data_IF_900785291116
#
_entry.id   IF_900785291116
#
_cell.length_a   1.000
_cell.length_b   1.000
_cell.length_c   1.000
_cell.angle_alpha   90.00
_cell.angle_beta   90.00
_cell.angle_gamma   90.00
#
_symmetry.space_group_name_H-M   'P 1'
#
loop_
_entity.id
_entity.type
_entity.pdbx_description
1 polymer ?
2 non-polymer ?
3 non-polymer ?
4 water ?
#
# COMPACT_ATOMS: atom_id res chain seq x y z
N UNK A 2 20.07 26.38 -14.80
CA UNK A 2 18.81 26.14 -15.61
C UNK A 2 17.96 25.04 -14.96
N UNK A 3 18.09 24.85 -13.64
CA UNK A 3 17.56 23.64 -12.94
C UNK A 3 16.04 23.48 -13.17
N UNK A 4 15.62 22.24 -13.45
CA UNK A 4 14.20 21.80 -13.52
C UNK A 4 13.55 22.10 -12.18
N UNK A 5 12.32 22.65 -12.12
CA UNK A 5 11.62 22.76 -10.85
C UNK A 5 11.37 21.36 -10.27
N UNK A 6 11.18 21.29 -8.96
CA UNK A 6 10.81 20.02 -8.31
C UNK A 6 9.31 19.77 -8.50
N UNK A 7 8.93 18.51 -8.75
CA UNK A 7 7.53 18.19 -8.95
C UNK A 7 6.70 18.27 -7.67
N UNK A 8 5.42 18.62 -7.85
CA UNK A 8 4.39 18.62 -6.77
C UNK A 8 3.56 17.35 -6.86
N UNK A 9 3.57 16.70 -8.01
CA UNK A 9 2.83 15.45 -8.28
C UNK A 9 3.68 14.58 -9.21
N UNK A 10 3.61 13.27 -9.01
CA UNK A 10 4.17 12.28 -9.95
C UNK A 10 3.10 11.26 -10.29
N UNK A 11 3.31 10.51 -11.35
CA UNK A 11 2.48 9.32 -11.64
C UNK A 11 3.28 8.07 -11.42
N UNK A 12 2.55 7.10 -10.86
CA UNK A 12 3.13 5.80 -10.48
C UNK A 12 2.31 4.71 -11.18
N UNK A 13 2.99 3.81 -11.87
CA UNK A 13 2.41 2.58 -12.42
C UNK A 13 2.68 1.43 -11.45
N UNK A 14 1.63 0.69 -11.16
CA UNK A 14 1.69 -0.57 -10.39
C UNK A 14 1.25 -1.71 -11.29
N UNK A 15 2.08 -2.73 -11.45
CA UNK A 15 1.64 -3.94 -12.14
C UNK A 15 1.72 -5.17 -11.26
N UNK A 16 0.76 -6.08 -11.39
CA UNK A 16 0.85 -7.38 -10.70
C UNK A 16 0.54 -8.43 -11.76
N UNK A 17 1.36 -9.48 -11.81
CA UNK A 17 1.11 -10.57 -12.76
C UNK A 17 1.66 -11.88 -12.19
N UNK A 18 0.78 -12.84 -12.00
CA UNK A 18 1.19 -14.21 -11.70
C UNK A 18 1.44 -14.86 -13.05
N UNK A 19 2.70 -15.15 -13.31
CA UNK A 19 3.17 -15.58 -14.65
C UNK A 19 2.96 -17.10 -14.86
N UNK A 20 2.50 -17.84 -13.87
CA UNK A 20 2.19 -19.27 -14.06
C UNK A 20 3.44 -20.05 -14.46
N UNK A 21 4.62 -19.63 -14.02
CA UNK A 21 5.89 -20.35 -14.24
C UNK A 21 6.20 -20.47 -15.73
N UNK A 22 5.64 -19.61 -16.56
CA UNK A 22 5.88 -19.64 -18.01
C UNK A 22 6.59 -18.37 -18.43
N UNK A 23 7.46 -18.41 -19.46
CA UNK A 23 8.03 -17.20 -19.99
C UNK A 23 6.96 -16.30 -20.59
N UNK A 24 7.17 -14.97 -20.55
CA UNK A 24 6.19 -14.07 -21.15
C UNK A 24 6.22 -14.13 -22.66
N UNK A 25 5.17 -13.59 -23.33
CA UNK A 25 5.22 -13.44 -24.77
C UNK A 25 6.19 -12.31 -25.17
N UNK A 26 6.41 -12.17 -26.46
CA UNK A 26 7.43 -11.24 -26.97
C UNK A 26 7.03 -9.79 -26.67
N UNK A 27 5.74 -9.49 -26.67
CA UNK A 27 5.23 -8.13 -26.47
C UNK A 27 4.29 -8.05 -25.26
N UNK A 28 4.64 -7.19 -24.32
CA UNK A 28 3.84 -7.01 -23.08
C UNK A 28 3.54 -5.51 -22.90
N UNK A 29 3.77 -4.68 -23.92
CA UNK A 29 3.56 -3.21 -23.80
C UNK A 29 2.14 -2.85 -23.36
N UNK A 30 1.09 -3.64 -23.67
CA UNK A 30 -0.29 -3.31 -23.30
C UNK A 30 -0.40 -3.15 -21.78
N UNK A 31 0.38 -3.93 -21.06
CA UNK A 31 0.36 -3.88 -19.57
C UNK A 31 0.76 -2.47 -19.12
N UNK A 32 1.89 -2.00 -19.62
CA UNK A 32 2.49 -0.72 -19.15
C UNK A 32 1.72 0.47 -19.74
N UNK A 33 0.95 0.27 -20.78
CA UNK A 33 0.04 1.27 -21.36
C UNK A 33 -1.33 1.26 -20.70
N UNK A 34 -1.63 0.37 -19.77
CA UNK A 34 -2.98 0.34 -19.12
C UNK A 34 -4.07 0.19 -20.20
N UNK A 35 -3.88 -0.81 -21.07
CA UNK A 35 -4.85 -1.17 -22.14
C UNK A 35 -5.46 -2.56 -21.91
N UNK A 36 -6.75 -2.66 -22.14
CA UNK A 36 -7.49 -3.93 -22.08
C UNK A 36 -8.87 -3.69 -21.55
N UNK A 37 -9.17 -4.31 -20.45
CA UNK A 37 -10.50 -4.22 -19.81
C UNK A 37 -10.40 -3.39 -18.54
N UNK A 38 -11.50 -2.79 -18.14
CA UNK A 38 -11.60 -2.01 -16.90
C UNK A 38 -11.46 -0.53 -17.13
N UNK A 39 -10.82 0.15 -16.18
CA UNK A 39 -10.58 1.60 -16.25
C UNK A 39 -9.22 1.75 -16.91
N UNK A 40 -9.23 2.09 -18.21
CA UNK A 40 -8.04 2.08 -19.02
C UNK A 40 -7.58 3.52 -19.26
N UNK A 41 -6.35 3.60 -19.75
CA UNK A 41 -5.66 4.89 -19.98
C UNK A 41 -5.96 5.37 -21.41
N UNK A 42 -6.10 6.69 -21.53
CA UNK A 42 -6.36 7.33 -22.83
C UNK A 42 -5.17 7.12 -23.77
N UNK A 43 -5.51 6.80 -25.01
CA UNK A 43 -4.50 6.65 -26.11
C UNK A 43 -3.61 7.88 -26.23
N UNK A 44 -4.12 9.05 -25.93
CA UNK A 44 -3.34 10.31 -26.10
C UNK A 44 -2.17 10.38 -25.12
N UNK A 45 -2.16 9.52 -24.10
CA UNK A 45 -1.09 9.47 -23.06
C UNK A 45 -0.04 8.38 -23.36
N UNK A 46 -0.13 7.66 -24.50
CA UNK A 46 0.71 6.46 -24.67
C UNK A 46 2.19 6.79 -24.58
N UNK A 47 2.61 7.97 -25.05
CA UNK A 47 4.06 8.26 -25.10
C UNK A 47 4.57 8.93 -23.84
N UNK A 48 3.66 9.29 -22.94
CA UNK A 48 4.00 10.02 -21.71
C UNK A 48 4.47 8.98 -20.71
N UNK A 49 5.72 9.02 -20.27
CA UNK A 49 6.19 8.04 -19.30
C UNK A 49 5.59 8.33 -17.92
N UNK A 50 5.28 7.26 -17.20
CA UNK A 50 5.10 7.39 -15.75
C UNK A 50 6.43 7.72 -15.10
N UNK A 51 6.37 8.36 -13.93
CA UNK A 51 7.63 8.72 -13.22
C UNK A 51 8.29 7.48 -12.63
N UNK A 52 7.50 6.57 -12.10
CA UNK A 52 7.96 5.35 -11.39
C UNK A 52 7.11 4.19 -11.90
N UNK A 53 7.73 3.08 -12.23
CA UNK A 53 7.04 1.82 -12.57
C UNK A 53 7.42 0.79 -11.52
N UNK A 54 6.43 0.15 -10.93
CA UNK A 54 6.63 -0.89 -9.91
C UNK A 54 5.96 -2.15 -10.39
N UNK A 55 6.76 -3.17 -10.60
CA UNK A 55 6.30 -4.40 -11.28
C UNK A 55 6.39 -5.57 -10.31
N UNK A 56 5.25 -6.13 -9.91
CA UNK A 56 5.22 -7.29 -9.03
C UNK A 56 4.86 -8.52 -9.84
N UNK A 57 5.65 -9.54 -9.74
CA UNK A 57 5.36 -10.86 -10.33
C UNK A 57 5.25 -11.93 -9.23
N UNK A 58 4.52 -12.98 -9.59
CA UNK A 58 4.39 -14.20 -8.79
C UNK A 58 4.60 -15.37 -9.78
N UNK A 59 5.05 -16.50 -9.25
CA UNK A 59 5.33 -17.67 -10.11
C UNK A 59 6.18 -17.21 -11.30
N UNK A 60 7.15 -16.36 -11.03
CA UNK A 60 8.05 -15.79 -12.06
C UNK A 60 9.20 -16.76 -12.31
N UNK A 61 9.34 -17.28 -13.55
CA UNK A 61 10.38 -18.28 -13.85
C UNK A 61 11.71 -17.71 -14.36
N UNK A 62 11.77 -16.39 -14.51
CA UNK A 62 12.91 -15.71 -15.15
C UNK A 62 13.94 -15.35 -14.08
N UNK A 63 15.16 -15.18 -14.51
CA UNK A 63 16.18 -14.54 -13.65
C UNK A 63 15.86 -13.04 -13.53
N UNK A 64 16.47 -12.41 -12.53
CA UNK A 64 16.36 -10.95 -12.40
C UNK A 64 16.88 -10.31 -13.66
N UNK A 65 18.02 -10.82 -14.16
CA UNK A 65 18.63 -10.20 -15.34
C UNK A 65 17.68 -10.31 -16.54
N UNK A 66 17.10 -11.48 -16.74
CA UNK A 66 16.22 -11.72 -17.91
C UNK A 66 15.00 -10.80 -17.84
N UNK A 67 14.38 -10.70 -16.66
CA UNK A 67 13.15 -9.90 -16.55
C UNK A 67 13.47 -8.43 -16.67
N UNK A 68 14.55 -7.94 -16.04
CA UNK A 68 14.97 -6.52 -16.19
C UNK A 68 15.14 -6.16 -17.66
N UNK A 69 15.79 -7.03 -18.40
CA UNK A 69 16.01 -6.75 -19.83
C UNK A 69 14.66 -6.58 -20.54
N UNK A 70 13.68 -7.44 -20.24
CA UNK A 70 12.36 -7.40 -20.93
C UNK A 70 11.67 -6.11 -20.53
N UNK A 71 11.68 -5.82 -19.24
CA UNK A 71 10.99 -4.61 -18.72
C UNK A 71 11.61 -3.36 -19.34
N UNK A 72 12.92 -3.22 -19.25
CA UNK A 72 13.53 -1.96 -19.75
C UNK A 72 13.30 -1.83 -21.25
N UNK A 73 13.40 -2.89 -22.03
CA UNK A 73 13.19 -2.75 -23.49
C UNK A 73 11.71 -2.40 -23.77
N UNK A 74 10.76 -2.97 -23.01
CA UNK A 74 9.33 -2.67 -23.18
C UNK A 74 9.11 -1.16 -22.96
N UNK A 75 9.63 -0.61 -21.88
CA UNK A 75 9.44 0.83 -21.57
C UNK A 75 10.18 1.71 -22.58
N UNK A 76 11.37 1.31 -23.02
CA UNK A 76 12.11 2.10 -24.02
C UNK A 76 11.27 2.15 -25.29
N UNK A 77 10.66 1.03 -25.70
CA UNK A 77 9.86 1.01 -26.94
C UNK A 77 8.69 1.98 -26.83
N UNK A 78 8.01 1.98 -25.68
CA UNK A 78 6.82 2.83 -25.45
C UNK A 78 7.21 4.31 -25.43
N UNK A 79 8.20 4.66 -24.63
CA UNK A 79 8.45 6.05 -24.15
C UNK A 79 9.69 6.68 -24.82
N UNK A 80 10.57 5.88 -25.38
CA UNK A 80 11.91 6.28 -25.90
C UNK A 80 12.81 6.72 -24.74
N UNK A 81 12.46 6.34 -23.50
CA UNK A 81 13.28 6.64 -22.28
C UNK A 81 13.93 5.34 -21.78
N UNK A 82 15.21 5.41 -21.40
CA UNK A 82 15.93 4.29 -20.76
C UNK A 82 15.74 4.45 -19.26
N UNK A 83 14.91 3.63 -18.66
CA UNK A 83 14.62 3.77 -17.22
C UNK A 83 15.82 3.26 -16.39
N UNK A 84 15.99 3.87 -15.22
CA UNK A 84 16.96 3.45 -14.20
C UNK A 84 16.33 2.44 -13.25
N UNK A 85 17.12 1.45 -12.89
CA UNK A 85 16.71 0.44 -11.89
C UNK A 85 16.89 1.07 -10.51
N UNK A 86 15.81 1.20 -9.75
CA UNK A 86 15.84 1.67 -8.34
C UNK A 86 16.13 0.48 -7.43
N UNK A 87 15.41 -0.62 -7.61
CA UNK A 87 15.58 -1.78 -6.74
C UNK A 87 14.94 -2.99 -7.41
N UNK A 88 15.41 -4.15 -7.06
CA UNK A 88 14.85 -5.45 -7.49
C UNK A 88 15.05 -6.41 -6.32
N UNK A 89 14.01 -7.10 -5.90
CA UNK A 89 14.12 -8.09 -4.82
C UNK A 89 13.21 -9.28 -5.12
N UNK A 90 13.75 -10.47 -4.90
CA UNK A 90 13.05 -11.73 -5.21
C UNK A 90 13.09 -12.64 -3.99
N UNK A 91 11.96 -13.22 -3.61
CA UNK A 91 11.83 -14.30 -2.63
C UNK A 91 11.23 -15.46 -3.40
N UNK A 92 11.97 -16.55 -3.58
CA UNK A 92 11.49 -17.71 -4.35
C UNK A 92 11.10 -17.26 -5.75
N UNK A 93 9.84 -17.28 -6.12
CA UNK A 93 9.37 -16.86 -7.45
C UNK A 93 8.48 -15.62 -7.34
N UNK A 94 8.61 -14.86 -6.25
CA UNK A 94 7.88 -13.61 -5.97
C UNK A 94 8.86 -12.45 -6.13
N UNK A 95 8.60 -11.50 -6.98
CA UNK A 95 9.60 -10.50 -7.35
C UNK A 95 8.99 -9.09 -7.41
N UNK A 96 9.77 -8.11 -7.03
CA UNK A 96 9.38 -6.69 -7.22
C UNK A 96 10.55 -6.00 -7.93
N UNK A 97 10.20 -5.21 -8.95
CA UNK A 97 11.10 -4.32 -9.70
C UNK A 97 10.58 -2.91 -9.62
N UNK A 98 11.46 -1.97 -9.24
CA UNK A 98 11.15 -0.54 -9.26
C UNK A 98 12.06 0.12 -10.29
N UNK A 99 11.46 0.77 -11.30
CA UNK A 99 12.15 1.55 -12.33
C UNK A 99 11.72 3.01 -12.23
N UNK A 100 12.62 3.92 -12.54
CA UNK A 100 12.30 5.38 -12.49
C UNK A 100 12.97 6.13 -13.63
N UNK A 101 12.33 7.23 -14.04
CA UNK A 101 12.91 8.13 -15.04
C UNK A 101 14.32 8.49 -14.60
N UNK A 102 15.28 8.64 -15.54
CA UNK A 102 16.66 8.98 -15.16
C UNK A 102 16.71 10.31 -14.39
N UNK A 103 15.83 11.26 -14.70
CA UNK A 103 15.83 12.60 -14.01
C UNK A 103 15.54 12.45 -12.52
N UNK A 104 15.02 11.30 -12.10
CA UNK A 104 14.65 11.10 -10.68
C UNK A 104 15.76 10.41 -9.89
N UNK A 105 16.88 10.04 -10.52
CA UNK A 105 17.94 9.27 -9.82
C UNK A 105 18.38 10.07 -8.58
N UNK A 106 18.56 11.37 -8.70
CA UNK A 106 19.09 12.18 -7.56
C UNK A 106 17.98 12.64 -6.63
N UNK A 107 16.73 12.28 -6.90
CA UNK A 107 15.58 12.59 -6.01
C UNK A 107 15.25 11.42 -5.10
N UNK A 108 15.83 10.27 -5.37
CA UNK A 108 15.49 9.00 -4.66
C UNK A 108 16.65 8.66 -3.71
N UNK A 109 16.32 8.38 -2.48
CA UNK A 109 17.31 7.98 -1.47
C UNK A 109 16.71 6.97 -0.50
N UNK A 110 17.51 6.46 0.42
CA UNK A 110 17.02 5.53 1.46
C UNK A 110 16.28 4.35 0.87
N UNK A 111 16.85 3.73 -0.15
CA UNK A 111 16.26 2.55 -0.80
C UNK A 111 16.44 1.34 0.11
N UNK A 112 15.33 0.69 0.41
CA UNK A 112 15.31 -0.56 1.22
C UNK A 112 14.48 -1.62 0.53
N UNK A 113 14.88 -2.87 0.71
CA UNK A 113 14.14 -4.06 0.25
C UNK A 113 14.03 -5.01 1.41
N UNK A 114 12.97 -5.81 1.39
CA UNK A 114 12.81 -6.89 2.38
C UNK A 114 11.81 -7.91 1.88
N UNK A 115 11.71 -9.02 2.61
CA UNK A 115 10.74 -10.08 2.28
C UNK A 115 10.19 -10.64 3.59
N UNK A 116 9.05 -11.25 3.51
CA UNK A 116 8.44 -12.04 4.59
C UNK A 116 8.02 -13.37 3.98
N UNK A 117 8.40 -14.46 4.65
CA UNK A 117 7.93 -15.82 4.35
C UNK A 117 6.73 -16.13 5.22
N UNK A 118 5.61 -16.51 4.62
CA UNK A 118 4.43 -16.81 5.47
C UNK A 118 4.34 -18.30 5.78
N UNK A 119 3.49 -18.66 6.75
CA UNK A 119 3.25 -20.09 7.07
C UNK A 119 4.33 -20.69 7.98
N UNK A 120 4.09 -21.91 8.43
CA UNK A 120 4.99 -22.69 9.33
C UNK A 120 5.14 -24.06 8.69
N UNK A 121 6.35 -24.61 8.63
CA UNK A 121 6.63 -25.98 8.13
C UNK A 121 5.95 -26.15 6.76
N UNK A 122 4.97 -27.07 6.64
CA UNK A 122 4.27 -27.43 5.37
C UNK A 122 3.90 -26.19 4.56
N UNK A 123 3.39 -25.13 5.22
CA UNK A 123 2.88 -23.88 4.57
C UNK A 123 4.01 -22.84 4.45
N UNK A 124 5.22 -23.14 4.93
CA UNK A 124 6.43 -22.30 4.66
C UNK A 124 7.14 -22.86 3.43
N UNK A 125 7.37 -22.02 2.42
CA UNK A 125 8.26 -22.43 1.32
C UNK A 125 7.89 -21.95 -0.06
N UNK A 126 6.67 -21.36 -0.26
CA UNK A 126 6.53 -20.62 -1.54
C UNK A 126 5.75 -19.30 -1.40
N UNK A 127 4.96 -19.07 -0.35
CA UNK A 127 4.07 -17.88 -0.26
C UNK A 127 4.78 -16.85 0.64
N UNK A 128 4.50 -15.58 0.42
CA UNK A 128 4.99 -14.47 1.23
C UNK A 128 4.95 -13.20 0.44
N UNK A 129 5.87 -12.31 0.76
CA UNK A 129 5.86 -10.97 0.15
C UNK A 129 7.26 -10.45 0.00
N UNK A 130 7.42 -9.59 -0.99
CA UNK A 130 8.62 -8.74 -1.14
C UNK A 130 8.20 -7.29 -1.13
N UNK A 131 9.11 -6.41 -0.76
CA UNK A 131 8.80 -4.99 -0.83
C UNK A 131 9.98 -4.12 -1.01
N UNK A 132 9.68 -2.87 -1.39
CA UNK A 132 10.66 -1.82 -1.61
C UNK A 132 10.14 -0.56 -0.96
N UNK A 133 11.02 0.19 -0.32
CA UNK A 133 10.72 1.58 0.07
C UNK A 133 11.84 2.51 -0.26
N UNK A 134 11.49 3.78 -0.39
CA UNK A 134 12.50 4.83 -0.59
C UNK A 134 11.81 6.17 -0.36
N UNK A 135 12.65 7.17 -0.27
CA UNK A 135 12.23 8.58 -0.25
C UNK A 135 12.33 9.16 -1.67
N UNK A 136 11.34 9.94 -2.06
CA UNK A 136 11.31 10.68 -3.33
C UNK A 136 11.21 12.13 -2.88
N UNK A 137 12.31 12.86 -2.94
CA UNK A 137 12.41 14.20 -2.31
C UNK A 137 11.85 14.14 -0.87
N UNK A 138 10.79 14.86 -0.53
CA UNK A 138 10.29 14.85 0.86
C UNK A 138 9.25 13.80 1.14
N UNK A 139 9.01 12.87 0.21
CA UNK A 139 7.85 11.96 0.27
C UNK A 139 8.34 10.53 0.41
N UNK A 140 7.80 9.81 1.37
CA UNK A 140 8.18 8.40 1.61
C UNK A 140 7.18 7.47 0.89
N UNK A 141 7.72 6.51 0.16
CA UNK A 141 6.96 5.61 -0.73
C UNK A 141 7.26 4.17 -0.32
N UNK A 142 6.22 3.37 -0.15
CA UNK A 142 6.39 1.92 0.09
C UNK A 142 5.56 1.09 -0.87
N UNK A 143 6.07 -0.06 -1.22
CA UNK A 143 5.50 -0.95 -2.25
C UNK A 143 5.63 -2.39 -1.76
N UNK A 144 4.51 -3.11 -1.72
CA UNK A 144 4.47 -4.53 -1.26
C UNK A 144 3.85 -5.37 -2.37
N UNK A 145 4.55 -6.41 -2.78
CA UNK A 145 4.02 -7.45 -3.66
C UNK A 145 3.86 -8.74 -2.88
N UNK A 146 2.65 -9.18 -2.64
CA UNK A 146 2.42 -10.41 -1.87
C UNK A 146 1.75 -11.48 -2.72
N UNK A 147 2.15 -12.73 -2.51
CA UNK A 147 1.49 -13.92 -3.05
C UNK A 147 0.94 -14.64 -1.83
N UNK A 148 -0.35 -14.52 -1.58
CA UNK A 148 -1.01 -15.09 -0.40
C UNK A 148 -1.47 -16.53 -0.68
N UNK A 149 -1.82 -17.19 0.39
CA UNK A 149 -2.27 -18.59 0.37
C UNK A 149 -3.39 -18.75 -0.65
N UNK A 150 -3.34 -19.83 -1.43
CA UNK A 150 -4.36 -20.13 -2.47
C UNK A 150 -5.52 -20.94 -1.87
N UNK A 151 -6.60 -21.06 -2.62
CA UNK A 151 -7.73 -21.95 -2.27
C UNK A 151 -8.93 -21.18 -1.79
N UNK A 152 -10.09 -21.46 -2.35
CA UNK A 152 -11.32 -20.77 -1.98
C UNK A 152 -11.65 -20.92 -0.48
N UNK A 153 -11.21 -21.99 0.17
CA UNK A 153 -11.54 -22.34 1.58
C UNK A 153 -10.62 -21.62 2.58
N UNK A 154 -9.63 -20.87 2.10
CA UNK A 154 -8.52 -20.37 2.95
C UNK A 154 -8.49 -18.84 3.08
N UNK A 155 -9.63 -18.17 3.11
CA UNK A 155 -9.64 -16.70 3.27
C UNK A 155 -9.03 -16.33 4.63
N UNK A 156 -9.28 -17.12 5.68
CA UNK A 156 -8.71 -16.74 7.00
C UNK A 156 -7.19 -16.84 6.97
N UNK A 157 -6.65 -17.83 6.28
CA UNK A 157 -5.17 -17.94 6.17
C UNK A 157 -4.64 -16.74 5.38
N UNK A 158 -5.33 -16.30 4.36
CA UNK A 158 -4.90 -15.11 3.61
C UNK A 158 -4.86 -13.92 4.55
N UNK A 159 -5.86 -13.81 5.40
CA UNK A 159 -5.93 -12.63 6.30
C UNK A 159 -4.76 -12.72 7.31
N UNK A 160 -4.47 -13.92 7.79
CA UNK A 160 -3.28 -14.15 8.67
C UNK A 160 -1.97 -13.83 7.94
N UNK A 161 -1.86 -14.20 6.65
CA UNK A 161 -0.65 -13.88 5.86
C UNK A 161 -0.49 -12.35 5.81
N UNK A 162 -1.59 -11.64 5.53
CA UNK A 162 -1.60 -10.16 5.51
C UNK A 162 -1.02 -9.63 6.83
N UNK A 163 -1.55 -10.10 7.95
CA UNK A 163 -1.11 -9.54 9.26
C UNK A 163 0.38 -9.86 9.49
N UNK A 164 0.86 -11.04 9.10
CA UNK A 164 2.31 -11.34 9.25
C UNK A 164 3.17 -10.44 8.37
N UNK A 165 2.76 -10.21 7.14
CA UNK A 165 3.55 -9.38 6.21
C UNK A 165 3.59 -7.96 6.80
N UNK A 166 2.44 -7.43 7.26
CA UNK A 166 2.28 -6.07 7.82
C UNK A 166 3.26 -5.91 8.99
N UNK A 167 3.30 -6.95 9.81
CA UNK A 167 4.08 -6.85 11.06
C UNK A 167 5.58 -6.98 10.82
N UNK A 168 5.97 -7.84 9.88
CA UNK A 168 7.38 -8.27 9.84
C UNK A 168 8.17 -7.69 8.67
N UNK A 169 7.51 -7.04 7.72
CA UNK A 169 8.27 -6.49 6.60
C UNK A 169 8.97 -5.23 7.12
N UNK A 170 10.29 -5.19 7.05
CA UNK A 170 11.12 -4.11 7.63
C UNK A 170 11.47 -3.11 6.53
N UNK A 171 10.56 -2.20 6.25
CA UNK A 171 10.78 -1.15 5.24
C UNK A 171 10.64 0.18 5.95
N UNK A 172 11.09 1.24 5.29
CA UNK A 172 10.91 2.59 5.79
C UNK A 172 11.84 2.86 6.96
N UNK A 173 11.62 4.03 7.58
CA UNK A 173 12.55 4.61 8.58
C UNK A 173 12.52 3.76 9.86
N UNK A 174 13.62 3.11 10.17
CA UNK A 174 13.71 2.20 11.36
C UNK A 174 13.53 3.04 12.65
N UNK A 175 13.73 4.35 12.61
CA UNK A 175 13.49 5.20 13.82
C UNK A 175 12.00 5.25 14.17
N UNK A 176 11.10 4.91 13.21
CA UNK A 176 9.65 4.87 13.47
C UNK A 176 9.30 3.56 14.18
N UNK A 177 9.92 3.31 15.33
CA UNK A 177 9.92 1.96 15.91
C UNK A 177 8.55 1.46 16.31
N UNK A 178 7.59 2.30 16.77
CA UNK A 178 6.28 1.78 17.14
C UNK A 178 5.38 1.46 15.94
N UNK A 179 5.82 1.80 14.74
CA UNK A 179 4.95 1.83 13.54
C UNK A 179 5.34 0.70 12.61
N UNK A 180 4.30 0.05 12.10
CA UNK A 180 4.45 -0.96 11.02
C UNK A 180 4.35 -0.27 9.65
N UNK A 181 4.52 -1.03 8.58
CA UNK A 181 4.49 -0.41 7.22
C UNK A 181 3.19 0.32 6.94
N UNK A 182 2.09 0.04 7.64
CA UNK A 182 0.83 0.74 7.33
C UNK A 182 0.83 2.17 7.87
N UNK A 183 1.89 2.60 8.56
CA UNK A 183 2.04 4.01 8.98
C UNK A 183 3.36 4.64 8.60
N UNK A 184 4.25 3.93 7.93
CA UNK A 184 5.59 4.50 7.69
C UNK A 184 5.68 5.35 6.41
N UNK A 185 4.69 5.33 5.53
CA UNK A 185 4.83 5.92 4.20
C UNK A 185 3.76 6.95 3.91
N UNK A 186 4.14 8.03 3.24
CA UNK A 186 3.16 8.98 2.72
C UNK A 186 2.15 8.25 1.83
N UNK A 187 2.66 7.38 0.97
CA UNK A 187 1.86 6.52 0.07
C UNK A 187 2.37 5.08 0.17
N UNK A 188 1.51 4.14 0.51
CA UNK A 188 1.85 2.70 0.52
C UNK A 188 0.98 2.01 -0.54
N UNK A 189 1.57 1.25 -1.44
CA UNK A 189 0.83 0.45 -2.45
C UNK A 189 1.06 -1.01 -2.14
N UNK A 190 -0.01 -1.78 -2.01
CA UNK A 190 0.06 -3.21 -1.68
C UNK A 190 -0.72 -3.94 -2.76
N UNK A 191 -0.06 -4.82 -3.45
CA UNK A 191 -0.60 -5.49 -4.65
C UNK A 191 -0.08 -6.93 -4.65
N UNK A 192 -0.56 -7.69 -5.61
CA UNK A 192 -0.11 -9.06 -5.75
C UNK A 192 -1.21 -10.01 -6.15
N UNK A 193 -0.83 -11.30 -6.16
CA UNK A 193 -1.81 -12.40 -6.21
C UNK A 193 -2.28 -12.63 -4.78
N UNK A 194 -3.26 -11.83 -4.40
CA UNK A 194 -3.83 -11.92 -3.06
C UNK A 194 -4.71 -13.14 -2.90
N UNK A 195 -5.17 -13.73 -4.00
CA UNK A 195 -5.75 -15.10 -4.02
C UNK A 195 -7.13 -15.16 -3.36
N UNK A 196 -7.77 -14.01 -3.13
CA UNK A 196 -9.16 -14.05 -2.66
C UNK A 196 -10.06 -14.43 -3.85
N UNK A 197 -11.13 -15.18 -3.58
CA UNK A 197 -11.97 -15.81 -4.59
C UNK A 197 -13.41 -15.32 -4.54
N UNK A 198 -14.14 -15.61 -5.60
CA UNK A 198 -15.59 -15.37 -5.66
C UNK A 198 -16.24 -16.58 -4.99
N UNK A 199 -16.92 -16.32 -3.87
CA UNK A 199 -17.43 -17.39 -2.98
C UNK A 199 -18.89 -17.66 -3.38
N UNK A 200 -19.02 -18.47 -4.40
CA UNK A 200 -20.31 -18.97 -4.87
C UNK A 200 -20.17 -20.48 -5.01
N UNK A 201 -21.30 -21.23 -5.05
CA UNK A 201 -21.20 -22.68 -5.14
C UNK A 201 -20.55 -23.15 -6.43
N UNK A 202 -19.79 -24.25 -6.33
CA UNK A 202 -19.04 -24.77 -7.49
C UNK A 202 -20.03 -25.11 -8.61
N UNK A 203 -21.26 -25.53 -8.31
CA UNK A 203 -22.27 -25.87 -9.34
C UNK A 203 -22.76 -24.63 -10.11
N UNK A 204 -22.43 -23.41 -9.65
CA UNK A 204 -22.75 -22.19 -10.38
C UNK A 204 -21.63 -21.75 -11.33
N UNK A 205 -20.62 -22.58 -11.58
CA UNK A 205 -19.49 -22.20 -12.45
C UNK A 205 -19.98 -21.68 -13.81
N UNK A 206 -20.85 -22.41 -14.49
CA UNK A 206 -21.26 -22.01 -15.84
C UNK A 206 -22.06 -20.73 -15.76
N UNK A 207 -22.88 -20.55 -14.72
CA UNK A 207 -23.62 -19.30 -14.49
C UNK A 207 -22.63 -18.16 -14.36
N UNK A 208 -21.56 -18.37 -13.60
CA UNK A 208 -20.53 -17.30 -13.42
C UNK A 208 -19.91 -16.94 -14.77
N UNK A 209 -19.55 -17.95 -15.54
CA UNK A 209 -18.93 -17.69 -16.87
C UNK A 209 -19.89 -16.88 -17.74
N UNK A 210 -21.17 -17.21 -17.72
CA UNK A 210 -22.23 -16.48 -18.46
C UNK A 210 -22.23 -15.02 -18.05
N UNK A 211 -22.21 -14.77 -16.74
CA UNK A 211 -22.21 -13.39 -16.22
C UNK A 211 -20.99 -12.63 -16.76
N UNK A 212 -19.83 -13.27 -16.71
CA UNK A 212 -18.60 -12.66 -17.26
C UNK A 212 -18.76 -12.29 -18.73
N UNK A 213 -19.30 -13.20 -19.51
CA UNK A 213 -19.43 -12.97 -20.97
C UNK A 213 -20.35 -11.77 -21.22
N UNK A 214 -21.32 -11.52 -20.36
CA UNK A 214 -22.26 -10.38 -20.40
C UNK A 214 -21.67 -9.12 -19.77
N UNK A 215 -20.43 -9.21 -19.25
CA UNK A 215 -19.80 -8.08 -18.51
C UNK A 215 -20.70 -7.59 -17.38
N UNK A 216 -21.34 -8.52 -16.68
CA UNK A 216 -22.24 -8.24 -15.55
C UNK A 216 -21.54 -8.76 -14.31
N UNK A 217 -20.77 -7.88 -13.65
CA UNK A 217 -19.88 -8.27 -12.54
C UNK A 217 -20.53 -8.10 -11.16
N UNK A 218 -21.65 -7.39 -11.05
CA UNK A 218 -22.23 -7.00 -9.75
C UNK A 218 -22.44 -8.17 -8.80
N UNK A 219 -23.10 -9.24 -9.24
CA UNK A 219 -23.49 -10.37 -8.35
C UNK A 219 -22.24 -11.23 -8.13
N UNK A 220 -21.19 -11.05 -8.92
CA UNK A 220 -19.92 -11.73 -8.60
C UNK A 220 -19.16 -10.91 -7.55
N UNK A 221 -18.99 -9.60 -7.77
CA UNK A 221 -18.24 -8.75 -6.81
C UNK A 221 -18.89 -8.77 -5.43
N UNK A 222 -20.19 -8.93 -5.33
CA UNK A 222 -20.89 -9.02 -4.02
C UNK A 222 -20.44 -10.27 -3.25
N UNK A 223 -19.82 -11.26 -3.90
CA UNK A 223 -19.28 -12.48 -3.25
C UNK A 223 -17.75 -12.51 -3.26
N UNK A 224 -17.08 -11.45 -3.72
CA UNK A 224 -15.60 -11.42 -3.69
C UNK A 224 -15.12 -11.40 -2.25
N UNK A 225 -14.27 -12.35 -1.88
CA UNK A 225 -13.85 -12.49 -0.49
C UNK A 225 -13.04 -11.28 -0.02
N UNK A 226 -12.26 -10.65 -0.87
CA UNK A 226 -11.48 -9.49 -0.40
C UNK A 226 -12.44 -8.33 -0.09
N UNK A 227 -13.41 -8.03 -0.97
CA UNK A 227 -14.38 -6.96 -0.69
C UNK A 227 -15.18 -7.32 0.59
N UNK A 228 -15.63 -8.56 0.77
CA UNK A 228 -16.47 -8.87 1.95
C UNK A 228 -15.59 -8.87 3.22
N UNK A 229 -14.39 -9.43 3.19
CA UNK A 229 -13.51 -9.41 4.38
C UNK A 229 -13.15 -7.96 4.71
N UNK A 230 -12.87 -7.14 3.71
CA UNK A 230 -12.61 -5.72 4.02
C UNK A 230 -13.84 -5.05 4.63
N UNK A 231 -15.04 -5.33 4.13
CA UNK A 231 -16.26 -4.67 4.66
C UNK A 231 -16.43 -5.05 6.13
N UNK A 232 -16.06 -6.27 6.50
CA UNK A 232 -16.20 -6.82 7.85
C UNK A 232 -14.96 -6.48 8.70
N UNK A 233 -14.05 -5.66 8.17
CA UNK A 233 -12.85 -5.17 8.90
C UNK A 233 -11.99 -6.34 9.37
N UNK A 234 -11.88 -7.38 8.54
CA UNK A 234 -11.03 -8.56 8.85
C UNK A 234 -9.64 -8.45 8.22
N UNK A 235 -9.43 -7.53 7.28
CA UNK A 235 -8.17 -7.45 6.51
C UNK A 235 -8.14 -6.09 5.82
N UNK A 236 -6.93 -5.60 5.55
CA UNK A 236 -6.71 -4.38 4.77
C UNK A 236 -7.49 -3.20 5.35
N UNK A 237 -7.56 -3.09 6.67
CA UNK A 237 -8.27 -1.96 7.30
C UNK A 237 -7.59 -0.66 6.86
N UNK A 238 -8.37 0.32 6.43
CA UNK A 238 -7.90 1.68 6.06
C UNK A 238 -7.13 1.72 4.78
N UNK A 239 -7.26 0.71 3.93
CA UNK A 239 -6.75 0.74 2.54
C UNK A 239 -7.91 1.02 1.60
N UNK A 240 -7.59 1.49 0.43
CA UNK A 240 -8.52 1.82 -0.65
C UNK A 240 -8.27 0.87 -1.80
N UNK A 241 -9.31 0.63 -2.59
CA UNK A 241 -9.19 -0.06 -3.90
C UNK A 241 -10.15 0.63 -4.89
N UNK A 242 -9.69 0.82 -6.13
CA UNK A 242 -10.57 1.33 -7.19
C UNK A 242 -11.66 0.28 -7.49
N UNK A 243 -12.84 0.77 -7.90
CA UNK A 243 -13.88 -0.15 -8.37
C UNK A 243 -13.34 -1.05 -9.45
N UNK A 244 -13.71 -2.33 -9.36
CA UNK A 244 -13.34 -3.33 -10.39
C UNK A 244 -14.37 -3.33 -11.50
N UNK A 245 -13.89 -3.13 -12.73
CA UNK A 245 -14.76 -3.07 -13.93
C UNK A 245 -14.20 -3.97 -15.04
N UNK A 246 -13.30 -4.90 -14.70
CA UNK A 246 -12.67 -5.86 -15.63
C UNK A 246 -13.08 -7.26 -15.18
N UNK A 247 -13.00 -8.19 -16.10
CA UNK A 247 -13.36 -9.60 -15.84
C UNK A 247 -12.40 -10.20 -14.84
N UNK A 248 -12.84 -11.23 -14.09
CA UNK A 248 -11.92 -12.02 -13.27
C UNK A 248 -10.65 -12.39 -14.04
N UNK A 249 -9.50 -12.31 -13.34
CA UNK A 249 -8.18 -12.45 -13.97
C UNK A 249 -7.62 -13.86 -13.82
N UNK A 250 -8.38 -14.76 -13.26
CA UNK A 250 -7.99 -16.16 -12.98
C UNK A 250 -9.28 -16.99 -13.03
N UNK A 251 -9.27 -18.28 -13.41
CA UNK A 251 -8.18 -19.06 -13.92
C UNK A 251 -8.47 -19.33 -15.39
N UNK A 252 -7.59 -18.87 -16.27
CA UNK A 252 -7.75 -19.03 -17.72
C UNK A 252 -6.99 -20.26 -18.27
N UNK A 253 -7.52 -20.86 -19.31
CA UNK A 253 -6.73 -21.74 -20.20
C UNK A 253 -5.62 -20.88 -20.80
N UNK A 254 -4.39 -21.37 -20.80
CA UNK A 254 -3.29 -20.63 -21.45
C UNK A 254 -3.50 -20.55 -22.95
N UNK A 255 -2.96 -19.47 -23.54
CA UNK A 255 -2.80 -19.21 -25.01
C UNK A 255 -4.12 -18.72 -25.64
N UNK A 256 -5.19 -18.56 -24.86
CA UNK A 256 -6.38 -17.79 -25.30
C UNK A 256 -6.84 -16.95 -24.11
N UNK A 257 -7.87 -16.11 -24.24
CA UNK A 257 -8.63 -15.64 -23.04
C UNK A 257 -10.10 -16.03 -23.16
N UNK A 258 -10.36 -17.01 -23.99
CA UNK A 258 -11.76 -17.34 -24.38
C UNK A 258 -12.37 -18.28 -23.35
N UNK A 259 -11.51 -18.85 -22.48
CA UNK A 259 -11.94 -19.96 -21.63
C UNK A 259 -11.38 -19.85 -20.20
N UNK A 260 -12.31 -19.94 -19.27
CA UNK A 260 -11.98 -20.14 -17.85
C UNK A 260 -11.88 -21.64 -17.58
N UNK A 261 -10.78 -22.05 -16.96
CA UNK A 261 -10.49 -23.44 -16.55
C UNK A 261 -10.71 -23.53 -15.05
N UNK A 262 -11.90 -23.94 -14.68
CA UNK A 262 -12.30 -23.95 -13.26
C UNK A 262 -12.36 -25.37 -12.68
N UNK A 263 -12.50 -26.43 -13.48
CA UNK A 263 -12.82 -27.78 -12.96
C UNK A 263 -11.67 -28.32 -12.11
N UNK A 264 -12.01 -29.19 -11.16
CA UNK A 264 -11.00 -29.83 -10.31
C UNK A 264 -10.17 -30.81 -11.16
N UNK A 265 -8.88 -30.83 -10.92
CA UNK A 265 -7.91 -31.72 -11.62
C UNK A 265 -6.82 -32.17 -10.64
N UNK A 266 -6.13 -33.28 -10.93
CA UNK A 266 -4.97 -33.66 -10.10
C UNK A 266 -4.00 -32.47 -9.94
N UNK A 267 -3.75 -31.71 -11.02
CA UNK A 267 -2.81 -30.57 -11.01
C UNK A 267 -3.27 -29.45 -10.05
N UNK A 268 -4.55 -29.40 -9.69
CA UNK A 268 -5.09 -28.38 -8.73
C UNK A 268 -5.32 -28.97 -7.34
N UNK A 269 -4.83 -30.18 -7.07
CA UNK A 269 -5.12 -30.80 -5.79
C UNK A 269 -6.61 -31.11 -5.67
N UNK A 270 -7.25 -31.41 -6.81
CA UNK A 270 -8.69 -31.69 -6.88
C UNK A 270 -9.48 -30.53 -6.28
N UNK A 271 -8.99 -29.31 -6.49
CA UNK A 271 -9.73 -28.09 -6.10
C UNK A 271 -10.35 -27.44 -7.33
N UNK A 272 -11.52 -26.88 -7.13
CA UNK A 272 -12.11 -25.99 -8.15
C UNK A 272 -11.48 -24.62 -8.01
N UNK A 273 -11.34 -23.97 -9.14
CA UNK A 273 -10.89 -22.55 -9.22
C UNK A 273 -11.93 -21.76 -10.01
N UNK A 274 -13.05 -21.46 -9.38
CA UNK A 274 -14.08 -20.62 -9.99
C UNK A 274 -13.43 -19.29 -10.33
N UNK A 275 -13.87 -18.64 -11.43
CA UNK A 275 -13.32 -17.36 -11.85
C UNK A 275 -13.29 -16.35 -10.71
N UNK A 276 -12.16 -15.73 -10.51
CA UNK A 276 -11.90 -14.87 -9.35
C UNK A 276 -11.01 -13.70 -9.68
N UNK A 277 -11.13 -12.68 -8.88
CA UNK A 277 -10.24 -11.51 -8.94
C UNK A 277 -9.09 -11.74 -7.96
N UNK A 278 -8.19 -12.64 -8.33
CA UNK A 278 -7.03 -12.94 -7.48
C UNK A 278 -6.03 -11.78 -7.38
N UNK A 279 -5.95 -10.99 -8.43
CA UNK A 279 -4.81 -10.10 -8.73
C UNK A 279 -5.23 -8.65 -8.53
N UNK A 280 -4.70 -7.99 -7.52
CA UNK A 280 -5.28 -6.76 -6.97
C UNK A 280 -4.23 -5.72 -6.72
N UNK A 281 -4.69 -4.48 -6.65
CA UNK A 281 -3.89 -3.31 -6.24
C UNK A 281 -4.70 -2.50 -5.23
N UNK A 282 -4.14 -2.30 -4.06
CA UNK A 282 -4.70 -1.45 -3.00
C UNK A 282 -3.69 -0.39 -2.58
N UNK A 283 -4.15 0.67 -1.94
CA UNK A 283 -3.22 1.68 -1.41
C UNK A 283 -3.70 2.32 -0.14
N UNK A 284 -2.79 2.96 0.55
CA UNK A 284 -3.12 3.71 1.76
C UNK A 284 -2.19 4.91 1.77
N UNK A 285 -2.74 6.11 1.80
CA UNK A 285 -1.95 7.35 1.85
C UNK A 285 -2.28 8.09 3.13
N UNK A 286 -1.36 8.91 3.63
CA UNK A 286 -1.63 9.72 4.81
C UNK A 286 -2.81 10.65 4.52
N UNK A 287 -3.52 11.05 5.58
CA UNK A 287 -4.69 11.89 5.42
C UNK A 287 -4.38 13.19 4.66
N UNK A 288 -5.29 13.53 3.73
CA UNK A 288 -5.29 14.82 2.99
C UNK A 288 -4.07 14.93 2.11
N UNK A 289 -3.48 13.81 1.72
CA UNK A 289 -2.48 13.84 0.63
C UNK A 289 -3.19 13.44 -0.66
N UNK A 290 -2.88 14.14 -1.73
CA UNK A 290 -3.45 13.85 -3.04
C UNK A 290 -3.02 12.45 -3.47
N UNK A 291 -4.02 11.62 -3.81
CA UNK A 291 -3.76 10.34 -4.51
C UNK A 291 -5.02 10.06 -5.30
N UNK A 292 -4.86 9.88 -6.60
CA UNK A 292 -6.02 9.60 -7.51
C UNK A 292 -5.64 8.44 -8.39
N UNK A 293 -6.47 7.39 -8.36
CA UNK A 293 -6.35 6.26 -9.30
C UNK A 293 -6.82 6.67 -10.68
N UNK A 294 -5.89 6.57 -11.65
CA UNK A 294 -6.14 6.98 -13.05
C UNK A 294 -6.48 5.77 -13.94
N UNK A 295 -6.13 4.56 -13.54
CA UNK A 295 -6.42 3.32 -14.29
C UNK A 295 -6.43 2.15 -13.31
N UNK A 296 -7.24 1.14 -13.63
CA UNK A 296 -7.29 -0.14 -12.89
C UNK A 296 -7.99 -1.13 -13.80
N UNK A 297 -7.21 -2.09 -14.30
CA UNK A 297 -7.72 -2.98 -15.35
C UNK A 297 -6.83 -4.16 -15.56
N UNK A 298 -7.16 -4.94 -16.56
CA UNK A 298 -6.40 -6.17 -16.89
C UNK A 298 -6.12 -6.15 -18.38
N UNK A 299 -5.00 -6.70 -18.77
CA UNK A 299 -4.72 -6.86 -20.21
C UNK A 299 -5.55 -8.01 -20.78
N UNK A 300 -5.76 -7.96 -22.10
CA UNK A 300 -6.55 -8.95 -22.86
C UNK A 300 -5.64 -9.75 -23.82
N UNK A 301 -4.42 -9.30 -24.07
CA UNK A 301 -3.55 -9.83 -25.15
C UNK A 301 -2.28 -10.51 -24.63
N UNK A 302 -2.20 -10.79 -23.34
CA UNK A 302 -1.04 -11.47 -22.72
C UNK A 302 -1.55 -12.77 -22.14
N UNK A 303 -1.20 -13.88 -22.77
CA UNK A 303 -1.98 -15.12 -22.57
C UNK A 303 -1.11 -16.31 -22.19
N UNK A 304 0.14 -16.09 -21.78
CA UNK A 304 1.08 -17.20 -21.45
C UNK A 304 0.77 -17.80 -20.10
N UNK A 305 0.11 -17.06 -19.23
CA UNK A 305 -0.23 -17.52 -17.89
C UNK A 305 -1.71 -17.89 -17.78
N UNK A 306 -2.05 -18.58 -16.72
CA UNK A 306 -3.47 -18.79 -16.30
C UNK A 306 -4.04 -17.57 -15.57
N UNK A 307 -3.20 -16.54 -15.32
CA UNK A 307 -3.67 -15.23 -14.86
C UNK A 307 -3.43 -14.19 -15.93
N UNK A 308 -4.30 -13.19 -16.00
CA UNK A 308 -4.04 -11.96 -16.77
C UNK A 308 -3.31 -10.97 -15.89
N UNK A 309 -2.32 -10.23 -16.47
CA UNK A 309 -1.76 -9.08 -15.78
C UNK A 309 -2.81 -8.03 -15.43
N UNK A 310 -2.56 -7.36 -14.30
CA UNK A 310 -3.36 -6.25 -13.78
C UNK A 310 -2.45 -5.03 -13.73
N UNK A 311 -3.00 -3.90 -14.12
CA UNK A 311 -2.37 -2.59 -13.98
C UNK A 311 -3.23 -1.64 -13.16
N UNK A 312 -2.55 -0.75 -12.48
CA UNK A 312 -3.17 0.42 -11.86
C UNK A 312 -2.19 1.57 -11.97
N UNK A 313 -2.69 2.78 -12.18
CA UNK A 313 -1.87 3.99 -12.20
C UNK A 313 -2.45 5.02 -11.25
N UNK A 314 -1.56 5.84 -10.73
CA UNK A 314 -1.92 6.85 -9.72
C UNK A 314 -1.21 8.17 -10.00
N UNK A 315 -1.93 9.26 -9.74
CA UNK A 315 -1.32 10.60 -9.56
C UNK A 315 -1.14 10.74 -8.06
N UNK A 316 0.10 10.96 -7.60
CA UNK A 316 0.42 11.02 -6.18
C UNK A 316 1.09 12.36 -5.86
N UNK A 317 0.61 13.04 -4.84
CA UNK A 317 1.28 14.24 -4.34
C UNK A 317 2.61 13.96 -3.70
N UNK A 318 3.58 14.82 -3.99
CA UNK A 318 4.93 14.75 -3.42
C UNK A 318 5.29 16.16 -2.97
N UNK A 319 6.27 16.21 -2.11
CA UNK A 319 6.82 17.46 -1.57
C UNK A 319 8.31 17.54 -1.80
N UNK A 320 8.81 18.74 -1.69
CA UNK A 320 10.24 19.10 -1.90
C UNK A 320 11.04 18.82 -0.61
N UNK A 321 12.37 18.69 -0.75
CA UNK A 321 13.36 18.67 0.35
C UNK A 321 13.61 20.13 0.78
N UNK A 322 12.82 20.60 1.75
CA UNK A 322 12.86 22.01 2.22
C UNK A 322 14.12 22.24 3.07
N UNK A 323 14.74 23.39 2.80
CA UNK A 323 15.91 23.93 3.54
C UNK A 323 15.60 25.39 3.86
N UNK A 324 15.51 25.73 5.14
CA UNK A 324 15.44 27.15 5.60
C UNK A 324 16.82 27.60 6.15
N UNK A 325 16.90 28.87 6.49
CA UNK A 325 18.06 29.47 7.21
C UNK A 325 18.23 28.74 8.55
N UNK A 326 17.15 28.28 9.17
CA UNK A 326 17.13 27.52 10.47
C UNK A 326 17.23 26.01 10.19
N UNK A 327 16.11 25.27 10.25
CA UNK A 327 16.12 23.81 10.05
C UNK A 327 16.31 23.45 8.57
N UNK A 328 16.83 22.25 8.22
CA UNK A 328 17.40 21.26 9.16
C UNK A 328 18.64 21.68 9.98
N UNK A 329 18.76 21.12 11.19
CA UNK A 329 19.94 21.27 12.05
C UNK A 329 19.71 22.25 13.16
N UNK A 330 18.44 22.66 13.32
CA UNK A 330 17.93 23.48 14.44
C UNK A 330 16.41 23.58 14.29
N UNK A 331 15.71 24.10 15.31
CA UNK A 331 14.25 24.41 15.24
C UNK A 331 14.09 25.83 14.66
N UNK A 332 12.90 26.12 14.14
CA UNK A 332 12.46 27.50 13.80
C UNK A 332 11.39 27.88 14.82
N UNK A 333 11.72 28.78 15.76
CA UNK A 333 10.90 29.13 16.93
C UNK A 333 9.62 29.85 16.50
N UNK A 334 9.49 30.24 15.23
CA UNK A 334 8.20 30.81 14.76
C UNK A 334 7.12 29.73 14.77
N UNK A 335 7.49 28.45 14.60
CA UNK A 335 6.54 27.32 14.51
C UNK A 335 6.24 26.66 15.84
N UNK A 336 5.00 26.18 16.03
CA UNK A 336 4.67 25.31 17.18
C UNK A 336 3.39 24.52 16.86
N UNK A 337 3.32 23.32 17.42
CA UNK A 337 2.11 22.46 17.34
C UNK A 337 1.66 22.17 18.76
N UNK A 338 0.43 22.55 19.08
CA UNK A 338 -0.13 22.35 20.44
C UNK A 338 -1.37 21.45 20.33
N UNK A 339 -1.47 20.48 21.23
CA UNK A 339 -2.60 19.51 21.32
C UNK A 339 -3.40 19.85 22.57
N UNK A 340 -4.69 20.19 22.40
CA UNK A 340 -5.63 20.63 23.47
C UNK A 340 -6.70 19.57 23.68
N UNK A 341 -7.05 19.26 24.94
CA UNK A 341 -8.28 18.51 25.30
C UNK A 341 -8.28 17.17 24.52
N UNK A 342 -7.13 16.50 24.49
CA UNK A 342 -6.97 15.22 23.77
C UNK A 342 -7.25 14.03 24.67
N UNK A 343 -7.80 12.99 24.08
CA UNK A 343 -7.97 11.72 24.80
C UNK A 343 -7.92 10.57 23.80
N UNK A 344 -7.40 9.47 24.30
CA UNK A 344 -7.39 8.18 23.61
C UNK A 344 -8.52 7.34 24.19
N UNK A 345 -9.24 6.65 23.33
CA UNK A 345 -10.21 5.62 23.75
C UNK A 345 -9.65 4.28 23.32
N UNK A 346 -9.44 3.36 24.24
CA UNK A 346 -8.78 2.07 23.92
C UNK A 346 -9.69 0.91 24.21
N UNK A 347 -9.60 -0.08 23.34
CA UNK A 347 -10.34 -1.37 23.45
C UNK A 347 -9.71 -2.33 24.47
N UNK A 348 -8.54 -2.05 24.99
CA UNK A 348 -7.80 -2.93 25.93
C UNK A 348 -8.54 -3.12 27.26
N UNK A 349 -8.28 -4.26 27.89
CA UNK A 349 -8.71 -4.59 29.29
C UNK A 349 -7.59 -4.26 30.29
N UNK A 350 -6.36 -4.03 29.81
CA UNK A 350 -5.16 -3.65 30.63
C UNK A 350 -5.49 -2.42 31.50
N UNK A 351 -4.84 -2.31 32.66
CA UNK A 351 -5.00 -1.18 33.63
C UNK A 351 -3.67 -0.44 33.85
N UNK A 352 -2.69 -0.58 32.94
CA UNK A 352 -1.40 0.16 32.97
C UNK A 352 -1.66 1.67 32.74
N UNK A 353 -0.72 2.52 33.13
CA UNK A 353 -0.71 3.92 32.68
C UNK A 353 -0.20 3.94 31.24
N UNK A 354 -0.57 4.97 30.49
CA UNK A 354 -0.15 5.14 29.08
C UNK A 354 0.43 6.54 28.88
N UNK A 355 1.34 6.62 27.91
CA UNK A 355 1.94 7.88 27.42
C UNK A 355 1.90 7.88 25.89
N UNK A 356 2.09 9.05 25.30
CA UNK A 356 2.18 9.19 23.83
C UNK A 356 3.61 9.39 23.38
N UNK A 357 3.84 8.96 22.15
CA UNK A 357 5.01 9.39 21.36
C UNK A 357 4.49 10.02 20.07
N UNK A 358 5.09 11.19 19.74
CA UNK A 358 4.81 11.98 18.52
C UNK A 358 6.03 11.83 17.63
N UNK A 359 5.86 11.24 16.45
CA UNK A 359 6.95 11.07 15.48
C UNK A 359 6.63 11.85 14.20
N UNK A 360 7.59 12.59 13.69
CA UNK A 360 7.41 13.29 12.42
C UNK A 360 8.77 13.73 11.88
N UNK A 361 8.92 13.72 10.57
CA UNK A 361 10.04 14.36 9.84
C UNK A 361 10.13 15.85 10.14
N UNK A 362 9.07 16.50 10.63
CA UNK A 362 9.14 17.96 10.94
C UNK A 362 9.73 18.19 12.34
N UNK A 363 10.04 17.13 13.10
CA UNK A 363 10.68 17.23 14.43
C UNK A 363 12.13 16.74 14.37
N UNK A 364 13.02 17.32 15.18
CA UNK A 364 14.44 16.84 15.21
C UNK A 364 14.45 15.39 15.68
N UNK A 365 13.61 15.01 16.63
CA UNK A 365 13.42 13.62 17.06
C UNK A 365 12.06 13.48 17.74
N UNK A 366 11.66 12.24 17.96
CA UNK A 366 10.33 11.97 18.51
C UNK A 366 10.21 12.56 19.90
N UNK A 367 8.97 12.84 20.29
CA UNK A 367 8.65 13.47 21.59
C UNK A 367 7.75 12.55 22.40
N UNK A 368 8.07 12.37 23.66
CA UNK A 368 7.35 11.51 24.62
C UNK A 368 6.59 12.43 25.56
N UNK A 369 5.31 12.17 25.73
CA UNK A 369 4.37 12.87 26.63
C UNK A 369 4.52 12.33 28.05
N UNK A 370 3.93 13.07 28.98
CA UNK A 370 3.64 12.60 30.34
C UNK A 370 2.57 11.53 30.21
N UNK A 371 2.39 10.78 31.28
CA UNK A 371 1.31 9.77 31.31
C UNK A 371 -0.03 10.49 31.34
N UNK A 372 -1.02 9.89 30.71
CA UNK A 372 -2.41 10.37 30.79
C UNK A 372 -3.08 9.89 32.04
N UNK A 373 -4.32 10.34 32.19
CA UNK A 373 -5.16 9.99 33.36
C UNK A 373 -6.27 9.08 32.85
N UNK A 374 -6.23 7.84 33.34
CA UNK A 374 -7.19 6.80 32.96
C UNK A 374 -8.52 7.05 33.63
N UNK A 375 -9.59 6.99 32.84
CA UNK A 375 -10.98 6.98 33.36
C UNK A 375 -11.62 5.79 32.68
N UNK A 376 -12.75 5.33 33.18
CA UNK A 376 -13.61 4.31 32.52
C UNK A 376 -14.71 5.05 31.76
N UNK A 377 -14.89 4.74 30.45
CA UNK A 377 -16.03 5.18 29.63
C UNK A 377 -17.32 4.48 30.02
N UNK A 378 -18.47 5.06 29.68
CA UNK A 378 -19.82 4.53 30.02
C UNK A 378 -19.94 3.07 29.58
N UNK A 379 -19.56 2.77 28.33
CA UNK A 379 -19.78 1.46 27.67
C UNK A 379 -18.58 0.53 27.97
N UNK A 380 -17.94 0.69 29.17
CA UNK A 380 -16.91 -0.22 29.72
C UNK A 380 -15.47 0.19 29.40
N UNK A 381 -15.26 1.06 28.39
CA UNK A 381 -13.97 1.26 27.68
C UNK A 381 -12.94 1.96 28.56
N UNK A 382 -11.67 1.92 28.14
CA UNK A 382 -10.63 2.78 28.76
C UNK A 382 -10.53 4.10 28.02
N UNK A 383 -10.64 5.19 28.75
CA UNK A 383 -10.37 6.55 28.22
C UNK A 383 -9.12 7.05 28.92
N UNK A 384 -8.14 7.46 28.14
CA UNK A 384 -6.90 8.04 28.67
C UNK A 384 -6.93 9.53 28.33
N UNK A 385 -7.03 10.35 29.37
CA UNK A 385 -7.20 11.82 29.19
C UNK A 385 -5.82 12.49 29.24
N UNK A 386 -5.48 13.34 28.28
CA UNK A 386 -4.19 14.05 28.34
C UNK A 386 -4.37 15.51 28.78
N UNK A 387 -5.62 15.99 28.88
CA UNK A 387 -5.93 17.42 29.12
C UNK A 387 -5.17 18.39 28.18
N UNK A 388 -4.53 19.40 28.78
CA UNK A 388 -3.69 20.41 28.12
C UNK A 388 -2.25 20.14 28.52
N UNK A 389 -1.97 18.89 28.93
CA UNK A 389 -0.70 18.41 29.54
C UNK A 389 0.30 18.09 28.42
N UNK A 390 -0.13 17.89 27.17
CA UNK A 390 0.78 17.37 26.09
C UNK A 390 1.86 18.39 25.76
N UNK A 391 3.10 17.94 25.42
CA UNK A 391 4.18 18.83 25.04
C UNK A 391 3.82 19.67 23.80
N UNK A 392 4.35 20.88 23.80
CA UNK A 392 4.35 21.82 22.64
C UNK A 392 5.43 21.30 21.67
N UNK A 393 5.09 20.90 20.44
CA UNK A 393 6.07 20.33 19.49
C UNK A 393 6.74 21.47 18.75
N UNK A 394 8.05 21.37 18.54
CA UNK A 394 8.90 22.42 17.95
C UNK A 394 9.36 21.97 16.58
N UNK A 395 8.66 22.37 15.50
CA UNK A 395 9.10 21.97 14.16
C UNK A 395 10.40 22.67 13.75
N UNK A 396 11.11 22.02 12.86
CA UNK A 396 12.45 22.44 12.38
C UNK A 396 12.32 23.60 11.40
N UNK A 397 11.16 23.68 10.75
CA UNK A 397 10.85 24.71 9.72
C UNK A 397 9.46 25.22 10.02
N UNK A 398 9.26 26.55 10.00
CA UNK A 398 7.98 27.19 10.38
C UNK A 398 7.18 27.62 9.15
N UNK A 399 7.81 27.61 7.98
CA UNK A 399 7.18 28.08 6.72
C UNK A 399 5.90 27.27 6.52
N UNK A 400 4.74 27.94 6.33
CA UNK A 400 3.45 27.22 6.21
C UNK A 400 3.41 26.34 4.95
N UNK A 401 4.15 26.72 3.92
CA UNK A 401 4.22 25.90 2.69
C UNK A 401 4.91 24.57 2.94
N UNK A 402 5.70 24.47 4.01
CA UNK A 402 6.29 23.18 4.43
C UNK A 402 5.35 22.54 5.46
N UNK A 403 5.03 23.30 6.49
CA UNK A 403 4.50 22.69 7.72
C UNK A 403 3.08 22.14 7.45
N UNK A 404 2.28 22.84 6.63
CA UNK A 404 0.88 22.41 6.40
C UNK A 404 0.83 21.08 5.60
N UNK A 405 1.95 20.71 4.96
CA UNK A 405 2.07 19.44 4.21
C UNK A 405 2.59 18.27 5.09
N UNK A 406 2.82 18.46 6.37
CA UNK A 406 3.42 17.41 7.22
C UNK A 406 2.34 16.65 7.97
N UNK A 407 2.75 15.58 8.60
CA UNK A 407 1.91 14.67 9.38
C UNK A 407 2.60 14.30 10.68
N UNK A 408 1.80 14.09 11.72
CA UNK A 408 2.30 13.62 13.04
C UNK A 408 1.78 12.20 13.28
N UNK A 409 2.70 11.24 13.33
CA UNK A 409 2.39 9.87 13.79
C UNK A 409 2.31 9.87 15.31
N UNK A 410 1.27 9.22 15.82
CA UNK A 410 1.03 9.05 17.27
C UNK A 410 1.01 7.59 17.64
N UNK A 411 1.80 7.24 18.65
CA UNK A 411 1.71 5.94 19.33
C UNK A 411 1.29 6.15 20.77
N UNK A 412 0.38 5.33 21.23
CA UNK A 412 0.04 5.30 22.68
C UNK A 412 0.68 4.03 23.28
N UNK A 413 1.57 4.21 24.25
CA UNK A 413 2.42 3.14 24.81
C UNK A 413 2.11 2.91 26.28
N UNK A 414 2.20 1.66 26.67
CA UNK A 414 2.12 1.23 28.09
C UNK A 414 3.36 1.73 28.84
N UNK A 415 3.16 2.36 29.99
CA UNK A 415 4.28 2.73 30.88
C UNK A 415 4.96 1.45 31.41
N UNK A 416 4.20 0.38 31.64
CA UNK A 416 4.69 -0.89 32.24
C UNK A 416 5.61 -1.58 31.24
N UNK A 417 5.25 -1.62 29.95
CA UNK A 417 5.96 -2.52 28.99
C UNK A 417 6.68 -1.73 27.92
N UNK A 418 6.34 -0.45 27.73
CA UNK A 418 6.87 0.39 26.63
C UNK A 418 6.40 -0.15 25.26
N UNK A 419 5.39 -0.99 25.22
CA UNK A 419 4.83 -1.51 23.94
C UNK A 419 3.68 -0.61 23.48
N UNK A 420 3.61 -0.37 22.19
CA UNK A 420 2.49 0.36 21.54
C UNK A 420 1.18 -0.44 21.64
N UNK A 421 0.11 0.21 22.09
CA UNK A 421 -1.25 -0.34 22.08
C UNK A 421 -2.04 0.25 20.91
N UNK A 422 -1.53 1.25 20.19
CA UNK A 422 -2.25 1.88 19.10
C UNK A 422 -1.40 2.92 18.41
N UNK A 423 -1.53 2.94 17.09
CA UNK A 423 -0.81 3.88 16.20
C UNK A 423 -1.84 4.58 15.32
N UNK A 424 -1.56 5.85 15.02
CA UNK A 424 -2.37 6.59 14.05
C UNK A 424 -1.62 7.78 13.52
N UNK A 425 -2.31 8.62 12.74
CA UNK A 425 -1.65 9.69 11.97
C UNK A 425 -2.59 10.88 11.91
N UNK A 426 -2.05 12.07 12.16
CA UNK A 426 -2.77 13.38 12.09
C UNK A 426 -2.15 14.24 11.00
N UNK A 427 -2.95 14.74 10.06
CA UNK A 427 -2.48 15.70 9.05
C UNK A 427 -2.42 17.11 9.65
N UNK A 428 -1.42 17.86 9.22
CA UNK A 428 -1.29 19.29 9.59
C UNK A 428 -1.89 20.16 8.47
N UNK A 429 -2.58 19.59 7.49
CA UNK A 429 -3.23 20.35 6.39
C UNK A 429 -4.52 20.95 6.92
N UNK A 430 -4.39 21.96 7.78
CA UNK A 430 -5.51 22.47 8.58
C UNK A 430 -6.27 23.52 7.76
N UNK A 431 -7.50 23.78 8.16
CA UNK A 431 -8.36 24.83 7.56
C UNK A 431 -7.88 26.21 7.99
N UNK A 432 -7.14 26.33 9.08
CA UNK A 432 -6.78 27.61 9.74
C UNK A 432 -5.52 27.39 10.57
N UNK A 433 -4.69 28.41 10.72
CA UNK A 433 -3.60 28.41 11.72
C UNK A 433 -4.01 29.29 12.89
N UNK A 434 -3.29 29.13 14.00
CA UNK A 434 -3.49 29.96 15.20
C UNK A 434 -4.91 29.78 15.70
N UNK A 435 -5.58 28.69 15.33
CA UNK A 435 -7.02 28.42 15.58
C UNK A 435 -7.17 27.02 16.18
N UNK A 436 -7.97 26.83 17.23
CA UNK A 436 -8.23 25.45 17.75
C UNK A 436 -9.16 24.72 16.77
N UNK A 437 -8.74 23.55 16.30
CA UNK A 437 -9.51 22.77 15.32
C UNK A 437 -9.53 21.32 15.79
N UNK A 438 -10.64 20.61 15.49
CA UNK A 438 -10.74 19.20 15.87
C UNK A 438 -9.70 18.38 15.10
N UNK A 439 -9.13 17.39 15.77
CA UNK A 439 -8.30 16.32 15.14
C UNK A 439 -8.84 14.96 15.56
N UNK A 440 -8.51 13.96 14.76
CA UNK A 440 -9.02 12.58 14.93
C UNK A 440 -8.15 11.64 14.11
N UNK A 441 -7.81 10.50 14.72
CA UNK A 441 -7.33 9.32 13.97
C UNK A 441 -7.86 8.08 14.65
N UNK A 442 -8.20 7.03 13.89
CA UNK A 442 -8.33 5.73 14.50
C UNK A 442 -6.93 5.30 14.97
N UNK A 443 -6.90 4.35 15.87
CA UNK A 443 -5.64 3.72 16.33
C UNK A 443 -5.72 2.25 16.00
N UNK A 444 -4.62 1.73 15.48
CA UNK A 444 -4.47 0.31 15.16
C UNK A 444 -3.23 -0.23 15.84
N UNK A 445 -3.20 -1.54 15.95
CA UNK A 445 -1.98 -2.26 16.36
C UNK A 445 -1.98 -3.59 15.61
N UNK A 446 -0.84 -3.90 14.97
CA UNK A 446 -0.77 -5.05 14.04
C UNK A 446 -1.85 -4.90 12.96
N UNK A 447 -2.21 -3.66 12.63
CA UNK A 447 -3.14 -3.37 11.53
C UNK A 447 -4.60 -3.61 11.90
N UNK A 448 -4.91 -3.93 13.16
CA UNK A 448 -6.31 -4.09 13.62
C UNK A 448 -6.70 -2.94 14.53
N UNK A 449 -7.98 -2.58 14.51
CA UNK A 449 -8.46 -1.43 15.29
C UNK A 449 -8.33 -1.68 16.79
N UNK A 450 -7.70 -0.77 17.49
CA UNK A 450 -7.53 -0.86 18.96
C UNK A 450 -8.10 0.33 19.70
N UNK A 451 -8.56 1.34 18.99
CA UNK A 451 -9.02 2.56 19.70
C UNK A 451 -9.10 3.75 18.79
N UNK A 452 -9.13 4.91 19.40
CA UNK A 452 -9.22 6.21 18.70
C UNK A 452 -8.47 7.27 19.48
N UNK A 453 -8.00 8.29 18.78
CA UNK A 453 -7.40 9.49 19.43
C UNK A 453 -8.10 10.70 18.85
N UNK A 454 -8.56 11.57 19.73
CA UNK A 454 -9.30 12.78 19.28
C UNK A 454 -8.97 13.93 20.18
N UNK A 455 -9.17 15.14 19.68
CA UNK A 455 -8.96 16.34 20.51
C UNK A 455 -8.89 17.52 19.60
N UNK A 456 -8.09 18.50 19.99
CA UNK A 456 -7.96 19.75 19.22
C UNK A 456 -6.48 20.02 19.00
N UNK A 457 -6.19 20.66 17.89
CA UNK A 457 -4.84 21.14 17.52
C UNK A 457 -4.88 22.67 17.36
N UNK A 458 -3.72 23.26 17.55
CA UNK A 458 -3.48 24.69 17.26
C UNK A 458 -2.09 24.76 16.66
N UNK A 459 -2.00 25.13 15.39
CA UNK A 459 -0.73 25.18 14.63
C UNK A 459 -0.29 26.64 14.44
N UNK A 460 0.94 26.98 14.85
CA UNK A 460 1.59 28.30 14.63
C UNK A 460 2.58 28.12 13.48
N UNK A 461 2.41 28.85 12.39
CA UNK A 461 3.41 28.88 11.30
C UNK A 461 4.04 30.28 11.28
N UNK A 462 5.03 30.49 10.41
CA UNK A 462 5.67 31.82 10.22
C UNK A 462 4.67 32.83 9.61
N UNK A 463 3.49 32.41 9.14
CA UNK A 463 2.47 33.37 8.62
C UNK A 463 1.27 33.49 9.60
#
# INVERSE_FOLDING_TARGET
SMEQPEPDMITIFIGTWNMGNAPPPKKITSWFLSKGQGKTRDDSADYIPHDIYVIGTQEDPLSEKEWLEILKHSLQEITSVTFKTVAIHTLWNIRIVVLAKPEHENRISHICTDNVKTGIANTLGNKGAVGVSFMFNGTSLGFVNSHLTSGSEKKLRRNQNYMNILRFLALGDKKLSPFNITHRFTHLFWFGDLNYRVDLPTWEAETIIQKIKQQQYADLLSHDQLLTERREQKVFLHFEEEEITFAPTYRFERLTRDKYAYTKQKATGMKYNLPSWCDRVLWKSYPLVHVVCQSYGSTSDIMTSDHSPVFATFEAGVTSQFVSKNGPGTVDSQGQIEFLRCYATLKTKSQTKFYLEFHSSCLESFVKSQEGENEEGSEGELVVKFGETLPKLKPIISDPEYLLDQHILISIKSSDSDESYGEGCIALRLEATETQLPIYTPLTHHGELTGHFQGEIKLQTSQ
#
